data_IF_335090436132
#
_entry.id   IF_335090436132
#
_cell.length_a   1.000
_cell.length_b   1.000
_cell.length_c   1.000
_cell.angle_alpha   90.00
_cell.angle_beta   90.00
_cell.angle_gamma   90.00
#
_symmetry.space_group_name_H-M   'P 1'
#
loop_
_entity.id
_entity.type
_entity.pdbx_description
1 polymer ?
#
# COMPACT_ATOMS: atom_id res chain seq x y z
N UNK A 1 -3.07 13.68 -1.34
CA UNK A 1 -1.40 12.65 -2.10
C UNK A 1 -2.33 11.49 -1.38
N UNK A 2 -1.93 10.60 -2.91
CA UNK A 2 -2.04 9.08 -2.44
C UNK A 2 -1.04 8.29 -1.55
N UNK A 3 -1.77 7.28 -0.99
CA UNK A 3 -1.02 6.13 -0.47
C UNK A 3 -0.47 5.48 -1.09
N UNK A 4 1.09 5.05 -1.53
CA UNK A 4 2.11 5.05 -2.86
C UNK A 4 2.82 3.29 -2.17
N UNK A 5 2.66 2.40 -2.78
CA UNK A 5 3.47 0.86 -2.33
C UNK A 5 4.75 0.68 -3.68
N UNK A 6 5.65 0.83 -3.37
CA UNK A 6 7.07 1.03 -4.66
C UNK A 6 7.28 -0.96 -4.50
N UNK A 7 7.18 -1.19 -6.08
CA UNK A 7 6.99 -2.62 -6.57
C UNK A 7 8.56 -2.79 -6.53
N UNK A 8 9.36 -3.39 -5.95
CA UNK A 8 10.63 -4.17 -6.01
C UNK A 8 10.96 -5.58 -6.20
N UNK A 9 12.16 -6.19 -6.48
CA UNK A 9 12.87 -7.24 -6.98
C UNK A 9 13.96 -7.24 -7.96
N UNK A 10 14.41 -8.24 -8.39
CA UNK A 10 15.06 -9.00 -8.92
C UNK A 10 14.86 -8.49 -10.53
N UNK A 11 15.30 -8.43 -11.24
CA UNK A 11 15.30 -8.78 -12.95
C UNK A 11 14.84 -10.08 -13.21
N UNK A 12 13.63 -9.84 -14.04
CA UNK A 12 12.72 -11.40 -14.67
C UNK A 12 12.11 -11.99 -13.88
N UNK A 13 11.90 -11.14 -12.28
CA UNK A 13 10.84 -11.94 -11.01
C UNK A 13 9.31 -11.88 -11.62
N UNK A 14 9.05 -10.92 -12.44
CA UNK A 14 7.94 -10.86 -12.92
C UNK A 14 6.99 -9.27 -12.87
N UNK A 15 7.97 -8.43 -11.99
CA UNK A 15 7.34 -7.02 -12.03
C UNK A 15 6.55 -6.27 -12.57
N UNK A 16 7.54 -6.20 -14.14
CA UNK A 16 6.84 -5.55 -14.85
C UNK A 16 5.83 -6.03 -15.86
N UNK A 17 5.46 -7.82 -15.39
CA UNK A 17 4.37 -7.93 -15.62
C UNK A 17 3.05 -7.50 -14.70
N UNK A 18 3.34 -7.57 -13.13
CA UNK A 18 2.37 -7.40 -12.74
C UNK A 18 1.86 -6.12 -12.87
N UNK A 19 3.48 -5.01 -13.08
CA UNK A 19 2.99 -3.49 -12.91
C UNK A 19 1.99 -3.24 -14.27
N UNK A 20 2.32 -3.64 -15.39
CA UNK A 20 1.49 -3.75 -16.46
C UNK A 20 -0.15 -4.19 -16.37
N UNK A 21 -0.24 -5.22 -15.45
CA UNK A 21 -1.49 -5.87 -15.25
C UNK A 21 -2.34 -4.57 -14.06
N UNK A 22 -1.53 -4.11 -13.32
CA UNK A 22 -2.28 -3.17 -12.37
C UNK A 22 -2.41 -2.42 -13.27
N UNK A 23 -1.33 -1.52 -14.44
CA UNK A 23 -1.92 -0.30 -15.07
C UNK A 23 -3.10 -0.46 -16.38
N UNK A 24 -3.09 -2.02 -17.28
CA UNK A 24 -4.23 -2.18 -17.58
C UNK A 24 -5.65 -1.85 -16.96
N UNK A 25 -5.88 -2.82 -15.73
CA UNK A 25 -6.83 -2.73 -14.88
C UNK A 25 -7.43 -1.34 -14.47
N UNK A 26 -6.23 -0.44 -14.51
CA UNK A 26 -6.36 1.12 -14.00
C UNK A 26 -6.90 1.44 -15.07
N UNK A 27 -6.11 1.32 -15.94
CA UNK A 27 -6.66 2.28 -17.77
C UNK A 27 -8.43 1.81 -18.18
N UNK A 28 -8.54 0.87 -18.07
CA UNK A 28 -10.13 -0.22 -18.31
C UNK A 28 -11.18 0.83 -17.40
N UNK A 29 -10.31 0.72 -16.12
CA UNK A 29 -11.53 1.72 -15.00
C UNK A 29 -11.49 3.12 -15.34
N UNK A 30 -9.91 3.91 -15.79
CA UNK A 30 -10.21 5.19 -16.01
C UNK A 30 -11.23 5.93 -17.53
N UNK A 31 -11.44 4.69 -18.28
CA UNK A 31 -12.44 4.76 -19.79
C UNK A 31 -13.65 5.02 -18.60
N UNK A 32 -13.90 4.85 -18.15
CA UNK A 32 -15.22 4.92 -17.16
C UNK A 32 -14.73 6.47 -16.26
N UNK A 33 -14.23 7.08 -16.01
CA UNK A 33 -13.59 8.14 -15.21
C UNK A 33 -12.66 9.13 -15.74
N UNK A 34 -13.57 10.50 -16.16
CA UNK A 34 -11.85 11.54 -16.75
C UNK A 34 -11.24 12.03 -16.01
N UNK A 35 -9.89 11.86 -15.65
CA UNK A 35 -8.63 12.64 -15.06
C UNK A 35 -8.12 12.17 -14.36
N UNK A 36 -7.64 10.84 -15.13
CA UNK A 36 -6.51 9.94 -14.45
C UNK A 36 -5.03 10.48 -14.92
N UNK A 37 -4.08 11.04 -14.07
CA UNK A 37 -2.62 11.12 -15.03
C UNK A 37 -2.26 10.35 -14.81
N UNK A 38 -1.33 10.01 -15.96
CA UNK A 38 -0.63 8.69 -16.14
C UNK A 38 1.34 9.60 -15.68
N UNK A 39 1.45 9.12 -14.86
CA UNK A 39 2.90 9.25 -14.55
C UNK A 39 3.85 8.11 -14.98
N UNK A 40 4.71 8.46 -15.83
CA UNK A 40 5.67 7.21 -15.97
C UNK A 40 6.16 6.24 -14.74
N UNK A 41 5.64 5.10 -14.55
CA UNK A 41 6.12 4.12 -13.76
C UNK A 41 5.14 4.01 -12.03
N UNK A 42 4.21 4.61 -12.24
CA UNK A 42 3.09 5.06 -11.27
C UNK A 42 2.06 4.59 -12.01
N UNK A 43 1.28 3.52 -11.59
CA UNK A 43 0.10 3.09 -11.55
C UNK A 43 -1.33 3.43 -10.47
N UNK A 44 -2.34 4.21 -10.52
CA UNK A 44 -3.02 4.40 -9.82
C UNK A 44 -4.36 3.49 -9.69
N UNK A 45 -4.62 2.42 -9.15
CA UNK A 45 -5.16 1.72 -9.24
C UNK A 45 -6.91 1.48 -8.25
N UNK A 46 -7.85 1.62 -8.83
CA UNK A 46 -9.15 1.99 -7.79
C UNK A 46 -9.25 0.70 -7.21
N UNK A 47 -9.39 0.89 -5.55
CA UNK A 47 -9.93 -0.25 -4.42
C UNK A 47 -10.58 -1.12 -4.72
N UNK A 48 -10.43 -2.02 -5.29
CA UNK A 48 -12.17 -2.95 -4.83
C UNK A 48 -12.68 -2.66 -3.94
N UNK A 49 -14.08 -2.44 -3.79
CA UNK A 49 -15.24 -1.90 -2.56
C UNK A 49 -16.77 -2.27 -3.00
N UNK A 50 -17.15 -3.44 -2.90
CA UNK A 50 -18.56 -3.96 -3.44
C UNK A 50 -19.76 -3.19 -2.23
N UNK A 51 -19.19 -2.39 -1.40
CA UNK A 51 -20.10 -1.40 -0.59
C UNK A 51 -20.55 -0.31 -1.38
N UNK A 52 -19.59 0.09 -1.99
CA UNK A 52 -20.05 1.87 -2.95
C UNK A 52 -20.67 1.32 -3.76
N UNK A 53 -21.13 0.54 -4.59
CA UNK A 53 -21.79 0.07 -5.37
C UNK A 53 -23.56 0.20 -4.53
N UNK A 54 -23.55 -0.46 -3.63
CA UNK A 54 -25.17 -1.00 -2.87
C UNK A 54 -25.02 0.16 -2.33
N UNK A 55 -24.50 1.51 -1.79
CA UNK A 55 -24.76 2.18 -1.46
C UNK A 55 -24.69 3.40 -2.28
N UNK A 56 -24.60 3.46 -4.17
CA UNK A 56 -24.50 4.04 -5.22
C UNK A 56 -26.10 4.06 -5.77
N UNK A 57 -26.31 2.69 -5.82
CA UNK A 57 -27.91 2.26 -5.98
C UNK A 57 -28.95 2.67 -5.24
N UNK A 58 -28.48 3.01 -3.70
CA UNK A 58 -29.70 3.20 -2.75
C UNK A 58 -30.03 4.23 -2.84
N UNK A 59 -28.93 5.34 -2.88
CA UNK A 59 -29.01 6.80 -3.02
C UNK A 59 -29.37 7.39 -4.76
N UNK A 60 -29.75 6.62 -5.83
CA UNK A 60 -29.29 7.14 -7.18
C UNK A 60 -28.41 8.05 -7.40
N UNK A 61 -27.30 7.35 -6.68
CA UNK A 61 -26.15 8.17 -7.49
C UNK A 61 -25.77 8.62 -9.06
N UNK A 62 -25.48 9.34 -9.41
CA UNK A 62 -25.31 9.27 -11.33
C UNK A 62 -23.60 8.90 -11.37
N UNK A 63 -22.71 8.81 -10.15
CA UNK A 63 -21.26 8.65 -10.65
C UNK A 63 -20.78 7.87 -9.06
N UNK A 64 -19.87 6.56 -9.25
CA UNK A 64 -19.85 6.07 -8.37
C UNK A 64 -17.90 6.35 -8.37
N UNK A 65 -17.52 6.74 -7.36
CA UNK A 65 -15.53 6.99 -7.48
C UNK A 65 -15.16 6.57 -6.64
N UNK A 66 -14.56 5.16 -6.61
CA UNK A 66 -13.60 4.05 -5.84
C UNK A 66 -12.61 5.31 -4.88
N UNK A 67 -12.06 4.71 -4.25
CA UNK A 67 -11.11 5.13 -3.29
C UNK A 67 -9.51 4.77 -4.32
N UNK A 68 -8.19 5.34 -4.31
CA UNK A 68 -7.39 4.83 -5.35
C UNK A 68 -5.78 4.31 -4.63
N UNK A 69 -5.35 3.31 -5.14
CA UNK A 69 -3.40 3.22 -4.42
C UNK A 69 -2.96 3.39 -5.37
N UNK A 70 -1.73 4.05 -5.71
CA UNK A 70 -0.93 3.84 -6.53
C UNK A 70 0.12 2.82 -6.49
N UNK A 71 0.51 2.46 -7.05
CA UNK A 71 1.85 1.70 -7.32
C UNK A 71 2.93 2.11 -8.21
N UNK A 72 4.49 1.81 -7.46
CA UNK A 72 5.13 2.55 -8.54
C UNK A 72 5.99 1.26 -8.63
N UNK A 73 6.66 0.92 -9.79
CA UNK A 73 7.18 0.07 -10.95
C UNK A 73 8.99 0.98 -10.22
N UNK A 74 9.49 0.22 -9.43
CA UNK A 74 10.89 0.84 -9.20
C UNK A 74 12.01 -0.58 -9.87
N UNK A 75 12.49 0.13 -11.16
CA UNK A 75 13.19 -0.41 -12.17
C UNK A 75 13.88 -1.76 -11.13
N UNK A 76 14.28 -2.45 -11.62
CA UNK A 76 14.63 -3.62 -10.73
C UNK A 76 16.48 -3.38 -10.40
N UNK A 77 16.67 -3.79 -9.19
CA UNK A 77 17.69 -3.61 -8.25
C UNK A 77 19.05 -5.02 -8.80
N UNK A 78 19.82 -4.02 -9.23
CA UNK A 78 21.41 -5.14 -9.41
C UNK A 78 22.59 -5.09 -8.06
N UNK A 79 22.76 -6.17 -8.23
CA UNK A 79 23.81 -6.27 -6.76
C UNK A 79 24.73 -5.26 -7.03
N UNK A 80 25.23 -4.18 -5.79
CA UNK A 80 25.85 -2.82 -5.85
C UNK A 80 25.26 -1.59 -6.04
N UNK A 81 23.74 -1.35 -6.05
CA UNK A 81 23.32 -0.32 -6.27
C UNK A 81 23.51 0.68 -5.51
N UNK A 82 23.62 0.05 -3.92
CA UNK A 82 24.62 0.89 -3.19
C UNK A 82 25.64 1.62 -3.32
N UNK A 83 26.47 1.16 -4.25
CA UNK A 83 27.93 1.55 -4.22
C UNK A 83 28.20 2.33 -5.90
N UNK A 84 27.21 2.06 -6.70
CA UNK A 84 26.74 2.65 -8.38
C UNK A 84 26.81 4.41 -8.08
N UNK A 85 27.44 4.51 -9.39
CA UNK A 85 26.55 5.92 -10.08
C UNK A 85 25.41 5.82 -10.29
N UNK A 86 24.59 6.60 -10.59
CA UNK A 86 23.62 6.88 -11.60
C UNK A 86 22.33 6.16 -10.84
N UNK A 87 22.33 4.95 -11.91
CA UNK A 87 20.59 3.89 -12.00
C UNK A 87 20.39 3.94 -10.67
N UNK A 88 21.09 3.56 -9.27
CA UNK A 88 21.10 2.72 -8.10
C UNK A 88 20.40 3.97 -7.29
N UNK A 89 21.32 4.78 -7.56
CA UNK A 89 20.89 6.39 -6.32
C UNK A 89 19.48 6.53 -6.97
N UNK A 90 18.93 6.31 -8.28
CA UNK A 90 17.70 7.09 -8.72
C UNK A 90 16.67 5.79 -8.16
N UNK A 91 16.90 4.37 -8.33
CA UNK A 91 16.28 3.18 -7.64
C UNK A 91 15.99 3.72 -6.28
N UNK A 92 16.75 4.05 -5.24
CA UNK A 92 17.04 4.25 -3.86
C UNK A 92 15.94 5.99 -3.49
N UNK A 93 16.25 6.66 -4.12
CA UNK A 93 15.58 8.09 -4.28
C UNK A 93 13.83 7.97 -4.64
N UNK A 94 13.20 6.85 -5.11
CA UNK A 94 11.90 6.68 -5.75
C UNK A 94 11.32 5.54 -4.36
N UNK A 95 12.36 4.72 -3.68
CA UNK A 95 11.94 3.82 -2.71
C UNK A 95 11.52 4.73 -1.68
N UNK A 96 12.29 6.06 -1.41
CA UNK A 96 11.99 6.75 -0.20
C UNK A 96 10.54 7.31 -0.14
N UNK A 97 10.45 8.27 -1.61
CA UNK A 97 9.07 8.85 -2.06
C UNK A 97 7.90 7.41 -1.48
N UNK A 98 7.90 5.69 -1.72
CA UNK A 98 6.93 5.17 -0.72
C UNK A 98 6.51 5.22 0.41
N UNK A 99 5.06 4.47 0.67
CA UNK A 99 4.99 4.68 2.07
C UNK A 99 5.50 2.95 2.48
N UNK A 100 5.06 1.78 1.26
CA UNK A 100 5.50 0.95 1.72
C UNK A 100 6.25 0.45 0.75
N UNK A 101 6.81 -0.90 0.85
CA UNK A 101 7.34 -2.10 -0.46
C UNK A 101 6.90 -2.95 -0.21
N UNK A 102 6.79 -3.51 -1.26
CA UNK A 102 6.01 -5.14 -2.45
C UNK A 102 7.66 -5.33 -2.68
N UNK A 103 7.36 -6.79 -2.55
CA UNK A 103 8.60 -7.63 -2.49
C UNK A 103 8.12 -8.51 -3.66
N UNK A 104 8.55 -8.56 -5.02
CA UNK A 104 7.80 -9.32 -6.18
C UNK A 104 9.16 -10.47 -5.93
N UNK A 105 8.51 -11.81 -5.97
CA UNK A 105 9.78 -12.88 -5.85
C UNK A 105 9.45 -14.13 -6.76
N UNK A 106 10.34 -14.35 -7.37
CA UNK A 106 10.11 -15.70 -8.17
C UNK A 106 10.00 -16.54 -8.07
N UNK A 107 8.45 -17.36 -8.45
CA UNK A 107 8.51 -19.09 -7.61
C UNK A 107 8.31 -19.72 -8.20
N UNK A 108 8.34 -19.51 -9.62
CA UNK A 108 8.31 -20.15 -10.84
C UNK A 108 9.47 -20.23 -11.32
N UNK A 109 9.66 -22.16 -12.71
CA UNK A 109 10.37 -22.56 -12.82
C UNK A 109 10.32 -22.16 -14.93
N UNK A 110 10.93 -21.61 -15.61
CA UNK A 110 10.96 -21.44 -17.03
C UNK A 110 12.46 -21.21 -17.68
N UNK A 111 12.56 -22.40 -18.38
CA UNK A 111 13.65 -22.21 -19.22
C UNK A 111 14.10 -21.05 -19.78
N UNK A 112 12.91 -20.77 -20.84
CA UNK A 112 12.87 -19.18 -21.37
C UNK A 112 13.44 -18.23 -20.92
N UNK A 113 13.02 -17.89 -19.71
CA UNK A 113 13.44 -16.84 -18.86
C UNK A 113 14.35 -17.01 -17.98
N UNK A 114 15.51 -16.24 -18.18
CA UNK A 114 16.93 -16.79 -17.49
C UNK A 114 17.01 -15.74 -16.23
N UNK A 115 17.12 -16.92 -15.12
CA UNK A 115 17.68 -16.07 -13.77
C UNK A 115 18.56 -15.51 -13.63
N UNK A 116 18.68 -14.31 -13.24
CA UNK A 116 19.71 -13.23 -13.20
C UNK A 116 21.16 -13.94 -12.10
N UNK A 117 20.60 -15.45 -11.01
CA UNK A 117 22.25 -16.15 -10.26
C UNK A 117 21.86 -17.55 -11.01
N UNK A 118 21.42 -17.83 -11.54
CA UNK A 118 20.72 -19.30 -12.51
C UNK A 118 20.48 -20.23 -11.68
N UNK A 119 19.88 -19.79 -10.52
CA UNK A 119 18.81 -20.54 -10.06
C UNK A 119 18.15 -20.26 -9.38
N UNK A 120 16.49 -20.46 -9.31
CA UNK A 120 15.04 -20.12 -8.42
C UNK A 120 15.76 -20.09 -7.32
N UNK A 121 15.54 -19.03 -6.14
CA UNK A 121 16.04 -19.16 -5.04
C UNK A 121 15.07 -17.95 -4.29
N UNK A 122 13.62 -17.88 -3.95
CA UNK A 122 13.13 -16.66 -3.68
C UNK A 122 13.75 -15.85 -2.66
N UNK A 123 13.69 -16.61 -1.55
CA UNK A 123 14.50 -15.89 0.01
C UNK A 123 16.35 -15.81 -0.50
N UNK A 124 16.75 -15.93 -1.40
CA UNK A 124 17.72 -15.20 -1.39
C UNK A 124 18.10 -14.25 -2.40
N UNK A 125 17.03 -14.27 -3.18
CA UNK A 125 16.42 -12.77 -3.98
C UNK A 125 16.27 -11.69 -2.90
N UNK A 126 15.15 -12.11 -2.44
CA UNK A 126 15.01 -11.44 -0.79
C UNK A 126 16.12 -10.47 -0.50
N UNK A 127 16.64 -11.62 0.52
CA UNK A 127 18.17 -10.90 0.85
C UNK A 127 18.86 -10.42 0.39
N UNK A 128 19.60 -10.50 -0.94
CA UNK A 128 19.92 -9.98 -1.75
C UNK A 128 19.49 -8.07 -1.93
N UNK A 129 18.30 -7.88 -2.53
CA UNK A 129 17.39 -6.45 -1.96
C UNK A 129 17.45 -5.91 -0.90
N UNK A 130 17.07 -6.89 0.04
CA UNK A 130 17.08 -6.04 1.68
C UNK A 130 18.41 -5.86 1.89
N UNK A 131 19.81 -6.54 1.80
CA UNK A 131 20.85 -6.23 1.95
C UNK A 131 21.13 -4.88 1.40
N UNK A 132 20.78 -4.57 0.50
CA UNK A 132 21.40 -3.61 -0.60
C UNK A 132 20.45 -1.95 0.05
N UNK A 133 19.21 -2.38 0.62
CA UNK A 133 18.81 -1.25 1.28
C UNK A 133 19.03 -0.94 2.91
N UNK A 134 19.81 -2.07 3.38
CA UNK A 134 20.38 -2.16 5.07
C UNK A 134 21.70 -1.11 4.41
N UNK A 135 22.66 -1.50 3.76
CA UNK A 135 23.53 -0.88 3.20
C UNK A 135 23.27 0.89 2.93
N UNK A 136 22.49 0.72 2.29
CA UNK A 136 22.18 2.29 1.66
C UNK A 136 21.47 3.28 2.78
N UNK A 137 20.91 2.58 3.73
CA UNK A 137 20.25 3.53 4.45
C UNK A 137 21.84 3.19 5.89
N UNK A 138 22.61 2.58 5.98
CA UNK A 138 24.01 2.34 7.11
C UNK A 138 24.51 3.61 6.31
N UNK A 139 24.83 3.60 5.45
CA UNK A 139 25.96 4.90 5.19
C UNK A 139 24.95 6.42 4.91
N UNK A 140 23.65 6.24 5.08
CA UNK A 140 22.87 7.52 5.13
C UNK A 140 22.89 8.14 6.65
N UNK A 141 22.75 6.87 7.08
CA UNK A 141 22.47 7.19 8.98
C UNK A 141 24.17 7.60 9.18
N UNK A 142 25.61 6.97 8.96
CA UNK A 142 26.36 7.64 9.43
C UNK A 142 26.75 8.48 9.18
N UNK A 143 26.75 9.31 7.57
CA UNK A 143 27.12 10.35 7.19
C UNK A 143 25.91 11.32 8.03
N UNK A 144 24.70 11.49 7.79
CA UNK A 144 23.72 12.18 9.36
C UNK A 144 24.31 12.52 10.84
N UNK A 145 24.66 11.21 11.37
CA UNK A 145 25.45 10.99 12.54
C UNK A 145 26.27 12.34 12.66
N UNK A 146 27.38 11.89 11.57
CA UNK A 146 28.83 12.76 11.96
C UNK A 146 28.32 14.18 11.61
N UNK A 147 27.39 15.02 11.04
CA UNK A 147 26.38 16.12 10.68
C UNK A 147 25.90 16.68 11.93
N UNK A 148 25.11 15.98 12.87
CA UNK A 148 24.20 16.17 14.18
C UNK A 148 25.17 16.17 15.33
N UNK A 149 26.13 15.10 15.57
CA UNK A 149 26.64 14.45 16.82
C UNK A 149 27.70 15.49 17.36
N UNK A 150 28.50 16.68 16.51
CA UNK A 150 28.05 17.99 16.95
C UNK A 150 27.88 19.35 17.91
N UNK A 151 26.21 19.27 17.71
CA UNK A 151 25.46 19.76 18.46
C UNK A 151 24.65 19.16 19.29
N UNK A 152 24.87 18.08 19.24
CA UNK A 152 24.69 16.90 20.03
C UNK A 152 25.34 17.13 21.59
N UNK A 153 27.00 17.05 21.08
CA UNK A 153 27.75 17.33 22.37
C UNK A 153 27.79 18.83 22.63
N UNK A 154 27.43 19.86 22.07
CA UNK A 154 27.29 21.17 22.46
C UNK A 154 26.13 20.77 23.63
N UNK A 155 24.95 20.37 23.51
CA UNK A 155 24.25 20.04 24.39
C UNK A 155 22.44 20.57 24.34
N UNK A 156 22.38 20.50 22.63
CA UNK A 156 21.08 20.55 22.04
C UNK A 156 20.40 19.27 22.08
N UNK A 157 19.10 19.71 22.30
CA UNK A 157 18.48 18.81 22.72
C UNK A 157 17.94 17.92 21.78
N UNK A 158 17.01 18.64 20.54
CA UNK A 158 16.91 17.87 19.66
C UNK A 158 17.74 16.82 19.07
N UNK A 159 19.02 17.56 18.64
CA UNK A 159 19.75 16.66 18.01
C UNK A 159 20.53 15.60 19.03
N UNK A 160 20.41 15.86 20.23
CA UNK A 160 20.22 14.49 21.02
C UNK A 160 19.47 13.45 21.03
N UNK A 161 18.48 13.74 20.77
CA UNK A 161 17.29 13.26 20.22
C UNK A 161 17.25 12.12 18.81
N UNK A 162 17.76 13.03 17.75
CA UNK A 162 17.74 12.84 16.59
C UNK A 162 19.14 11.85 16.60
N UNK A 163 20.07 11.69 17.58
CA UNK A 163 21.20 10.53 16.98
C UNK A 163 20.87 9.64 18.24
N UNK A 164 19.80 9.55 19.12
CA UNK A 164 19.85 8.32 20.00
C UNK A 164 18.62 7.28 18.99
N UNK A 165 17.70 8.25 18.16
CA UNK A 165 17.15 7.32 17.21
C UNK A 165 18.22 6.79 16.02
N UNK A 166 18.78 7.83 15.80
CA UNK A 166 19.70 7.15 14.22
C UNK A 166 20.88 6.04 15.27
N UNK A 167 21.20 6.08 16.27
CA UNK A 167 22.06 4.58 16.98
C UNK A 167 21.07 3.37 17.34
N UNK A 168 19.57 4.10 17.48
CA UNK A 168 18.79 2.69 17.50
C UNK A 168 18.65 1.96 15.97
N UNK A 169 18.88 3.03 15.06
CA UNK A 169 18.68 2.40 13.51
C UNK A 169 20.23 1.19 13.41
N UNK A 170 21.34 2.25 13.74
CA UNK A 170 22.57 1.60 13.60
C UNK A 170 22.33 0.24 13.87
N UNK A 171 22.06 0.12 15.64
CA UNK A 171 22.08 -1.39 16.27
C UNK A 171 21.97 -2.20 15.19
N UNK A 172 20.41 -2.13 14.50
CA UNK A 172 20.02 -2.92 14.46
C UNK A 172 20.15 -3.09 12.54
N UNK A 173 20.82 -2.39 12.05
CA UNK A 173 21.05 -2.53 10.73
C UNK A 173 22.92 -3.07 10.96
N UNK A 174 23.62 -3.10 11.73
CA UNK A 174 24.94 -3.48 11.79
C UNK A 174 24.92 -4.62 12.58
N UNK A 175 23.34 -5.67 12.82
CA UNK A 175 23.43 -6.87 13.70
C UNK A 175 22.90 -7.50 11.98
N UNK A 176 22.43 -6.73 10.77
CA UNK A 176 21.89 -7.73 9.85
C UNK A 176 20.75 -7.40 9.48
N UNK A 177 19.85 -6.62 10.29
CA UNK A 177 18.66 -6.58 10.39
C UNK A 177 17.82 -4.98 10.25
N UNK A 178 17.32 -5.15 9.01
CA UNK A 178 15.97 -4.20 8.68
C UNK A 178 15.86 -3.36 10.29
N UNK A 179 15.95 -1.50 9.88
CA UNK A 179 15.57 -0.61 10.71
C UNK A 179 14.01 -1.05 11.22
N UNK A 180 12.98 -1.43 10.40
CA UNK A 180 11.78 -1.97 10.89
C UNK A 180 11.49 -2.46 12.20
N UNK A 181 13.11 -3.23 12.40
CA UNK A 181 12.61 -4.04 13.73
C UNK A 181 12.68 -3.18 15.01
N UNK A 182 13.24 -1.95 14.73
CA UNK A 182 13.52 -1.60 16.17
C UNK A 182 12.86 -1.13 17.22
N UNK A 183 12.79 -0.91 18.16
CA UNK A 183 11.33 -0.61 19.11
C UNK A 183 11.47 0.73 19.37
N UNK A 184 11.01 1.41 18.79
CA UNK A 184 10.61 3.22 18.92
C UNK A 184 9.30 3.54 19.51
N UNK A 185 9.55 4.38 20.43
CA UNK A 185 8.37 4.70 21.44
C UNK A 185 7.34 5.81 20.65
N UNK A 186 6.22 5.59 21.00
CA UNK A 186 4.99 6.10 20.04
C UNK A 186 5.43 7.83 20.00
N UNK A 187 6.02 8.54 20.80
CA UNK A 187 6.50 9.34 21.42
C UNK A 187 7.21 10.06 19.72
N UNK A 188 8.32 9.12 19.63
CA UNK A 188 9.39 9.14 18.68
C UNK A 188 8.88 9.21 16.85
N UNK A 189 8.23 8.39 17.01
CA UNK A 189 6.89 8.24 16.04
C UNK A 189 7.56 8.58 14.87
N UNK A 190 7.10 10.20 14.97
CA UNK A 190 7.04 11.29 14.08
C UNK A 190 8.77 11.52 13.62
N UNK A 191 9.56 11.62 14.70
CA UNK A 191 10.98 11.93 14.52
C UNK A 191 11.41 10.60 13.84
N UNK A 192 10.94 9.59 13.74
CA UNK A 192 11.65 8.51 13.42
C UNK A 192 11.50 8.42 12.08
N UNK A 193 10.08 8.90 11.27
CA UNK A 193 9.49 8.98 9.84
C UNK A 193 10.18 9.86 9.33
N UNK A 194 10.88 10.86 9.91
CA UNK A 194 11.57 11.99 9.53
C UNK A 194 13.05 11.31 9.45
N UNK A 195 13.17 10.12 9.90
CA UNK A 195 15.13 9.84 9.28
C UNK A 195 14.84 9.65 7.67
N UNK A 196 13.80 8.81 7.06
CA UNK A 196 13.23 7.82 5.46
C UNK A 196 13.85 6.95 5.29
N UNK A 197 13.98 6.04 5.92
CA UNK A 197 14.76 4.56 6.33
C UNK A 197 14.25 4.24 5.47
N UNK A 198 15.09 3.86 4.19
CA UNK A 198 14.35 2.30 3.60
C UNK A 198 13.74 1.37 3.77
N UNK A 199 14.89 0.73 5.14
CA UNK A 199 14.11 -0.41 5.89
C UNK A 199 13.15 -0.36 7.24
N UNK A 200 12.94 1.04 7.11
CA UNK A 200 11.84 0.91 8.36
C UNK A 200 10.55 1.13 7.71
N UNK A 201 10.15 0.97 6.33
CA UNK A 201 9.04 1.00 5.63
C UNK A 201 8.03 -0.95 5.91
N UNK A 202 6.79 -1.00 6.31
CA UNK A 202 6.59 -1.87 6.22
C UNK A 202 6.44 -2.73 4.66
N UNK A 203 5.98 -3.78 5.26
CA UNK A 203 6.80 -4.87 3.39
C UNK A 203 5.66 -5.87 3.84
N UNK A 204 5.39 -6.39 2.11
CA UNK A 204 4.61 -7.23 1.64
C UNK A 204 5.12 -7.66 0.77
N UNK A 205 5.25 -9.25 0.84
CA UNK A 205 6.07 -10.42 0.16
C UNK A 205 4.99 -10.81 -0.78
N UNK A 206 4.76 -10.73 -1.97
CA UNK A 206 4.56 -10.71 -3.58
C UNK A 206 4.83 -12.33 -4.24
N UNK A 207 4.98 -13.69 -4.14
CA UNK A 207 5.02 -15.12 -4.12
C UNK A 207 4.63 -15.37 -5.99
N UNK A 208 5.41 -14.91 -7.02
CA UNK A 208 4.99 -15.47 -8.07
C UNK A 208 4.94 -16.74 -8.69
N UNK A 209 4.23 -16.83 -8.70
CA UNK A 209 3.97 -18.69 -9.29
C UNK A 209 3.77 -18.57 -10.40
N UNK A 210 3.82 -20.08 -11.12
CA UNK A 210 3.28 -20.19 -12.68
C UNK A 210 1.87 -20.69 -12.47
N UNK A 211 1.32 -20.70 -13.62
CA UNK A 211 -0.20 -20.68 -13.97
C UNK A 211 -0.95 -22.02 -12.57
N UNK A 212 -0.51 -23.02 -12.78
CA UNK A 212 -0.87 -24.48 -12.33
C UNK A 212 -0.78 -24.14 -10.67
N UNK A 213 0.30 -23.51 -10.16
CA UNK A 213 0.32 -23.07 -8.79
C UNK A 213 -0.50 -22.07 -8.13
N UNK A 214 -1.11 -21.32 -8.91
CA UNK A 214 -2.08 -20.10 -8.69
C UNK A 214 -2.77 -20.25 -7.36
N UNK A 215 -3.58 -21.24 -7.44
CA UNK A 215 -4.56 -21.23 -6.98
C UNK A 215 -3.60 -22.39 -5.01
N UNK A 216 -3.27 -23.15 -5.26
CA UNK A 216 -2.49 -24.04 -4.31
C UNK A 216 -1.04 -23.58 -3.90
N UNK A 217 0.07 -22.60 -4.53
CA UNK A 217 1.42 -22.52 -4.52
C UNK A 217 1.86 -23.72 -4.56
N UNK A 218 2.95 -23.62 -4.40
CA UNK A 218 3.99 -24.42 -4.55
C UNK A 218 5.74 -24.35 -3.70
N UNK A 219 6.67 -25.55 -3.77
CA UNK A 219 7.31 -24.92 -2.33
C UNK A 219 8.64 -23.61 -2.53
N UNK A 220 8.65 -22.95 -3.56
CA UNK A 220 9.41 -22.24 -3.70
C UNK A 220 7.94 -20.70 -2.73
N UNK A 221 6.68 -20.93 -2.92
CA UNK A 221 6.07 -19.83 -2.51
C UNK A 221 5.67 -20.34 -1.09
N UNK A 222 5.85 -21.23 -0.52
CA UNK A 222 5.75 -21.54 1.02
C UNK A 222 6.81 -21.52 1.60
N UNK A 223 8.23 -21.64 0.86
CA UNK A 223 9.31 -20.39 1.40
C UNK A 223 9.51 -19.13 1.72
N UNK A 224 8.43 -18.20 0.81
CA UNK A 224 8.20 -17.42 0.71
C UNK A 224 7.19 -16.55 1.92
N UNK A 225 6.34 -17.53 1.88
CA UNK A 225 4.87 -17.48 3.25
C UNK A 225 5.51 -17.33 4.63
N UNK A 226 6.14 -18.89 5.01
CA UNK A 226 7.33 -18.47 6.09
C UNK A 226 8.16 -17.29 6.41
N UNK A 227 8.74 -16.81 5.33
CA UNK A 227 9.74 -15.54 5.34
C UNK A 227 8.86 -14.65 5.80
N UNK A 228 7.56 -14.39 5.22
CA UNK A 228 6.98 -13.35 5.73
C UNK A 228 6.30 -13.22 6.90
N UNK A 229 5.90 -14.27 7.33
CA UNK A 229 5.80 -14.90 8.64
C UNK A 229 7.31 -14.49 9.81
N UNK A 230 8.53 -15.26 9.45
CA UNK A 230 9.21 -14.35 10.33
C UNK A 230 9.50 -13.10 10.66
N UNK A 231 9.32 -12.41 9.14
CA UNK A 231 8.67 -10.94 9.10
C UNK A 231 7.61 -9.67 9.96
N UNK A 232 6.86 -10.65 9.86
CA UNK A 232 5.72 -10.02 10.88
C UNK A 232 5.31 -9.48 9.42
N UNK A 233 5.07 -10.17 8.40
CA UNK A 233 4.70 -9.40 7.56
C UNK A 233 3.70 -10.26 6.38
N UNK A 234 2.91 -9.85 5.99
CA UNK A 234 2.15 -10.50 4.87
C UNK A 234 2.54 -10.95 3.59
N UNK A 235 1.87 -12.08 2.57
CA UNK A 235 2.10 -12.57 1.84
C UNK A 235 0.90 -12.76 0.99
N UNK A 236 1.29 -12.51 -0.31
CA UNK A 236 0.13 -12.90 -1.22
C UNK A 236 0.91 -13.56 -2.89
N UNK A 237 0.18 -14.41 -2.85
CA UNK A 237 0.41 -16.16 -3.66
C UNK A 237 -0.24 -15.59 -4.85
N UNK A 238 0.18 -15.37 -6.30
CA UNK A 238 -0.66 -15.00 -7.57
C UNK A 238 0.25 -15.80 -8.84
N UNK A 239 -0.30 -15.49 -9.76
CA UNK A 239 0.49 -15.55 -11.10
C UNK A 239 0.33 -14.22 -12.15
N UNK A 240 1.39 -13.65 -12.27
CA UNK A 240 1.28 -12.06 -13.21
C UNK A 240 1.21 -12.59 -14.07
N UNK A 241 1.21 -14.16 -14.77
CA UNK A 241 0.48 -14.22 -16.23
C UNK A 241 -1.08 -14.07 -16.22
N UNK A 242 -1.80 -15.24 -15.47
CA UNK A 242 -2.97 -15.11 -14.69
C UNK A 242 -3.70 -13.59 -14.93
N UNK A 243 -3.12 -12.83 -13.99
CA UNK A 243 -3.56 -11.48 -13.91
C UNK A 243 -3.60 -10.70 -15.36
N UNK A 244 -2.40 -10.87 -16.04
CA UNK A 244 -1.94 -10.18 -17.41
C UNK A 244 -3.69 -10.71 -18.46
N UNK A 245 -3.79 -11.95 -18.04
CA UNK A 245 -5.06 -12.42 -18.89
C UNK A 245 -6.26 -11.96 -18.56
N UNK A 246 -6.31 -12.31 -17.09
CA UNK A 246 -7.92 -11.30 -16.70
C UNK A 246 -7.78 -9.99 -16.53
N UNK A 247 -6.90 -9.33 -16.79
CA UNK A 247 -6.99 -7.42 -17.32
C UNK A 247 -7.80 -7.26 -19.14
N UNK A 248 -7.54 -8.89 -19.57
CA UNK A 248 -8.34 -8.42 -20.90
C UNK A 248 -9.71 -8.71 -21.05
N UNK A 249 -9.99 -9.52 -20.37
CA UNK A 249 -11.40 -10.38 -19.89
C UNK A 249 -12.56 -9.32 -19.90
N UNK A 250 -13.51 -9.47 -20.05
CA UNK A 250 -14.65 -8.63 -19.55
C UNK A 250 -15.19 -9.66 -18.13
N UNK A 251 -16.26 -8.54 -17.40
CA UNK A 251 -16.67 -9.43 -16.70
C UNK A 251 -17.45 -10.70 -16.28
N UNK A 252 -17.47 -11.16 -17.57
CA UNK A 252 -18.64 -12.70 -17.44
C UNK A 252 -17.31 -13.21 -17.84
N UNK A 253 -16.52 -13.11 -18.59
CA UNK A 253 -15.52 -14.09 -19.15
C UNK A 253 -14.29 -14.58 -18.06
N UNK A 254 -14.23 -12.89 -17.12
CA UNK A 254 -13.31 -13.34 -16.21
C UNK A 254 -13.59 -13.96 -14.82
N UNK A 255 -14.96 -13.75 -14.81
CA UNK A 255 -15.47 -14.86 -13.85
C UNK A 255 -15.59 -16.29 -13.61
N UNK A 256 -15.70 -16.41 -15.18
CA UNK A 256 -15.55 -18.18 -15.96
C UNK A 256 -14.24 -18.82 -16.11
N UNK A 257 -13.62 -17.79 -15.96
CA UNK A 257 -12.23 -18.01 -16.03
C UNK A 257 -11.37 -18.56 -14.79
N UNK A 258 -11.61 -17.34 -13.67
CA UNK A 258 -11.35 -17.58 -12.41
C UNK A 258 -11.88 -18.91 -11.47
N UNK A 259 -13.09 -19.23 -12.36
CA UNK A 259 -13.87 -20.60 -11.57
C UNK A 259 -12.94 -21.79 -12.57
N UNK A 260 -12.42 -21.66 -13.37
CA UNK A 260 -12.06 -22.68 -14.16
C UNK A 260 -10.56 -22.91 -13.95
N UNK A 261 -9.87 -22.21 -12.87
CA UNK A 261 -8.48 -21.98 -12.39
C UNK A 261 -8.70 -22.04 -10.75
N UNK A 262 -10.02 -22.29 -9.96
CA UNK A 262 -10.49 -22.41 -8.48
C UNK A 262 -10.26 -20.98 -7.94
N UNK A 263 -9.81 -20.15 -8.70
CA UNK A 263 -9.54 -18.86 -7.69
C UNK A 263 -11.38 -18.26 -7.57
N UNK A 264 -11.04 -17.74 -6.02
CA UNK A 264 -12.03 -16.91 -5.95
C UNK A 264 -12.19 -15.45 -6.10
N UNK A 265 -11.16 -15.06 -6.32
CA UNK A 265 -11.08 -13.30 -7.15
C UNK A 265 -9.40 -13.62 -7.27
N UNK A 266 -9.15 -12.01 -8.28
CA UNK A 266 -7.93 -11.94 -8.74
C UNK A 266 -6.88 -11.71 -7.96
N UNK A 267 -5.50 -12.29 -8.81
CA UNK A 267 -4.69 -11.63 -7.03
C UNK A 267 -4.20 -10.42 -6.98
N UNK A 268 -4.44 -9.63 -7.96
CA UNK A 268 -4.37 -8.41 -7.94
C UNK A 268 -5.03 -7.39 -6.97
N UNK A 269 -6.67 -8.15 -6.94
CA UNK A 269 -7.76 -7.66 -5.78
C UNK A 269 -6.86 -8.08 -4.47
N UNK A 270 -6.30 -9.12 -4.29
CA UNK A 270 -6.22 -9.34 -2.72
C UNK A 270 -4.54 -8.66 -2.65
N UNK A 271 -3.74 -8.54 -3.36
CA UNK A 271 -2.48 -7.95 -3.42
C UNK A 271 -3.15 -6.24 -2.94
N UNK A 272 -4.23 -5.80 -3.64
CA UNK A 272 -4.71 -4.13 -3.19
C UNK A 272 -5.12 -4.06 -1.71
N UNK A 273 -5.93 -4.93 -1.53
CA UNK A 273 -6.34 -4.91 -0.21
C UNK A 273 -5.25 -5.45 0.80
N UNK A 274 -4.56 -6.37 0.39
CA UNK A 274 -3.02 -6.36 1.46
C UNK A 274 -2.30 -5.33 1.69
N UNK A 275 -2.18 -4.30 0.50
CA UNK A 275 -1.87 -3.15 0.72
C UNK A 275 -2.52 -2.05 1.42
N UNK A 276 -3.47 -1.92 1.20
CA UNK A 276 -4.32 -1.33 2.43
C UNK A 276 -4.55 -1.61 3.76
N UNK A 277 -4.09 -2.77 3.91
CA UNK A 277 -4.06 -3.45 5.21
C UNK A 277 -2.61 -3.13 5.75
N UNK A 278 -1.41 -3.44 5.02
CA UNK A 278 -0.21 -3.17 5.16
C UNK A 278 0.22 -2.01 5.53
N UNK A 279 -0.47 -0.42 5.21
CA UNK A 279 -0.65 1.10 5.10
C UNK A 279 -1.82 1.06 6.52
N UNK A 280 -2.72 0.10 6.88
CA UNK A 280 -3.03 0.26 8.53
C UNK A 280 -4.12 1.99 7.49
N UNK A 281 -5.13 1.36 6.44
CA UNK A 281 -5.92 2.26 5.90
C UNK A 281 -6.94 1.36 5.90
N UNK A 282 -8.37 2.17 6.14
CA UNK A 282 -9.74 1.79 5.90
C UNK A 282 -10.25 3.25 4.95
N UNK A 283 -11.41 2.82 4.55
CA UNK A 283 -12.34 3.28 4.11
C UNK A 283 -13.95 4.11 4.55
N UNK A 284 -13.78 4.82 4.76
CA UNK A 284 -16.01 5.71 4.81
C UNK A 284 -16.33 6.34 3.14
N UNK A 285 -17.28 6.58 3.30
CA UNK A 285 -17.83 6.80 2.38
C UNK A 285 -18.86 8.22 2.45
N UNK A 286 -18.72 9.07 1.34
CA UNK A 286 -19.78 10.22 1.33
C UNK A 286 -20.76 9.65 0.13
N UNK A 287 -21.83 10.03 0.50
CA UNK A 287 -23.11 9.46 -0.58
C UNK A 287 -24.24 10.44 -0.88
N UNK A 288 -24.42 10.61 -2.01
CA UNK A 288 -25.78 11.60 -2.67
C UNK A 288 -26.56 11.55 -4.17
N UNK A 289 -26.81 12.09 -4.27
CA UNK A 289 -27.76 11.80 -6.17
C UNK A 289 -26.21 12.23 -7.06
N UNK A 290 -25.61 12.89 -6.23
CA UNK A 290 -24.63 13.28 -7.77
C UNK A 290 -23.72 12.04 -7.63
N UNK A 291 -23.10 11.96 -6.67
CA UNK A 291 -21.93 11.17 -6.65
C UNK A 291 -22.10 10.25 -5.22
N UNK A 292 -21.78 9.07 -5.07
CA UNK A 292 -21.07 8.11 -4.18
C UNK A 292 -19.56 7.83 -4.36
N UNK A 293 -19.50 8.67 -3.07
CA UNK A 293 -17.71 7.98 -3.29
C UNK A 293 -16.81 7.52 -1.72
N UNK A 294 -16.04 6.43 -2.28
CA UNK A 294 -15.24 5.82 -1.21
C UNK A 294 -13.75 6.91 -0.94
N UNK A 295 -13.63 7.12 -0.01
CA UNK A 295 -12.53 7.90 0.86
C UNK A 295 -11.61 6.69 1.50
N UNK A 296 -10.31 6.94 1.58
CA UNK A 296 -9.18 6.36 2.24
C UNK A 296 -8.66 7.74 3.45
N UNK A 297 -8.74 6.36 4.44
CA UNK A 297 -8.09 7.30 5.46
C UNK A 297 -7.33 6.01 6.57
N UNK A 298 -6.32 6.86 6.98
CA UNK A 298 -5.71 5.72 8.44
C UNK A 298 -6.56 5.26 9.25
N UNK A 299 -6.05 4.04 9.58
CA UNK A 299 -7.50 3.48 11.07
C UNK A 299 -6.70 4.55 12.38
N UNK A 300 -7.98 4.78 12.74
CA UNK A 300 -7.92 5.77 14.28
C UNK A 300 -7.73 7.25 13.96
N UNK A 301 -7.85 7.31 12.20
CA UNK A 301 -8.25 8.85 11.88
C UNK A 301 -10.00 9.43 12.73
N UNK A 302 -9.61 10.52 13.27
CA UNK A 302 -10.99 11.23 13.56
C UNK A 302 -11.72 11.82 12.68
N UNK A 303 -13.02 12.59 12.90
CA UNK A 303 -13.75 13.31 11.93
C UNK A 303 -13.22 14.30 10.96
N UNK A 304 -12.53 15.33 12.14
CA UNK A 304 -11.89 16.43 11.78
C UNK A 304 -10.79 16.23 10.54
N UNK A 305 -10.18 14.87 10.70
CA UNK A 305 -9.05 14.62 10.06
C UNK A 305 -9.09 14.03 8.18
N UNK A 306 -10.99 13.07 8.45
CA UNK A 306 -11.54 12.21 7.52
C UNK A 306 -11.83 13.77 6.78
N UNK A 307 -12.57 14.75 7.77
CA UNK A 307 -12.98 15.39 6.77
C UNK A 307 -12.02 16.44 5.93
N UNK A 308 -10.55 16.78 6.22
CA UNK A 308 -9.19 17.04 5.73
C UNK A 308 -8.72 16.24 4.21
N UNK A 309 -9.06 14.64 4.31
CA UNK A 309 -8.96 14.47 3.37
C UNK A 309 -9.95 14.79 1.72
N UNK A 310 -11.16 15.24 2.46
CA UNK A 310 -12.04 16.12 1.22
C UNK A 310 -11.45 17.41 0.64
N UNK A 311 -11.09 17.92 1.74
CA UNK A 311 -10.47 19.66 1.67
C UNK A 311 -10.03 19.91 2.62
N UNK A 312 -8.77 20.46 2.66
CA UNK A 312 -7.95 21.70 4.14
C UNK A 312 -9.21 22.26 4.85
N UNK A 313 -9.61 22.93 4.17
CA UNK A 313 -11.04 23.54 4.55
C UNK A 313 -11.88 23.21 5.27
N UNK A 314 -12.49 21.99 5.36
CA UNK A 314 -13.07 21.04 5.98
C UNK A 314 -13.06 20.59 7.28
N UNK A 315 -11.52 20.16 7.49
CA UNK A 315 -10.65 20.20 8.53
C UNK A 315 -10.94 21.05 9.95
N UNK A 316 -10.34 22.57 8.91
CA UNK A 316 -10.19 23.58 9.71
C UNK A 316 -11.54 23.98 10.22
N UNK A 317 -12.68 24.00 9.58
CA UNK A 317 -13.99 24.90 9.50
C UNK A 317 -14.94 23.41 10.14
N UNK A 318 -14.43 22.56 10.47
CA UNK A 318 -15.38 21.40 11.20
C UNK A 318 -16.47 21.70 12.19
N UNK A 319 -17.39 21.27 12.04
CA UNK A 319 -18.40 21.82 13.11
C UNK A 319 -18.58 20.22 13.96
N UNK A 320 -19.47 19.25 13.02
CA UNK A 320 -19.75 17.75 13.00
C UNK A 320 -19.97 16.80 11.84
N UNK A 321 -19.67 15.69 12.55
CA UNK A 321 -20.24 14.62 10.76
C UNK A 321 -21.47 14.01 11.33
N UNK A 322 -22.34 13.64 10.30
CA UNK A 322 -23.92 12.92 10.29
C UNK A 322 -23.29 12.08 9.61
N UNK A 323 -23.18 11.05 10.99
CA UNK A 323 -22.47 9.47 10.36
C UNK A 323 -23.56 8.49 10.93
N UNK A 324 -23.63 7.77 9.56
CA UNK A 324 -24.38 6.06 9.62
C UNK A 324 -23.98 5.17 9.41
N UNK A 325 -23.89 3.97 10.10
CA UNK A 325 -23.15 2.79 9.78
C UNK A 325 -23.41 2.26 8.07
N UNK A 326 -22.66 1.50 7.35
CA UNK A 326 -23.24 0.62 6.12
C UNK A 326 -24.64 0.06 6.27
N UNK A 327 -23.96 -0.78 7.55
CA UNK A 327 -25.47 -1.97 7.56
C UNK A 327 -26.89 -1.33 7.59
N UNK A 328 -26.61 0.10 8.60
CA UNK A 328 -27.67 0.72 9.23
C UNK A 328 -28.58 1.61 7.76
N UNK A 329 -27.50 1.90 6.91
CA UNK A 329 -27.72 2.42 5.62
C UNK A 329 -28.30 1.54 4.75
N UNK A 330 -27.97 0.68 4.30
CA UNK A 330 -28.82 -0.35 3.80
C UNK A 330 -30.02 -1.50 3.88
N UNK A 331 -29.87 -1.34 5.32
CA UNK A 331 -31.61 -1.87 6.13
C UNK A 331 -32.42 -1.21 6.06
N UNK A 332 -32.34 0.76 6.06
CA UNK A 332 -33.44 1.85 6.37
C UNK A 332 -33.45 1.99 4.78
N UNK A 333 -33.02 1.52 4.16
CA UNK A 333 -32.74 1.99 2.51
C UNK A 333 -32.61 3.67 2.16
N UNK A 334 -31.29 3.98 2.94
CA UNK A 334 -30.93 4.96 2.83
C UNK A 334 -30.96 6.36 3.82
N UNK A 335 -30.36 7.63 3.93
CA UNK A 335 -30.07 8.26 4.60
C UNK A 335 -31.25 8.66 5.40
N UNK A 336 -32.60 8.94 4.46
CA UNK A 336 -33.94 9.57 5.16
C UNK A 336 -34.43 8.40 5.90
N UNK A 337 -34.37 7.04 5.70
CA UNK A 337 -34.99 6.25 6.54
C UNK A 337 -34.24 5.69 8.19
N UNK A 338 -32.58 5.44 7.41
CA UNK A 338 -31.73 5.42 8.92
C UNK A 338 -31.71 6.48 9.60
N UNK A 339 -32.05 8.12 9.73
CA UNK A 339 -32.54 8.84 10.23
C UNK A 339 -33.46 9.06 10.99
N UNK A 340 -34.76 8.87 9.89
CA UNK A 340 -36.22 8.04 10.84
C UNK A 340 -36.17 6.86 12.17
N UNK A 341 -35.27 6.19 11.79
CA UNK A 341 -34.95 5.01 12.66
C UNK A 341 -33.90 5.83 13.80
N UNK A 342 -33.65 6.72 13.73
CA UNK A 342 -32.65 7.29 14.85
C UNK A 342 -31.39 6.67 14.80
N UNK A 343 -30.74 6.08 13.25
CA UNK A 343 -29.63 5.25 13.18
C UNK A 343 -28.77 6.27 12.86
N UNK A 344 -29.17 7.97 12.20
CA UNK A 344 -28.28 8.85 11.92
C UNK A 344 -27.45 9.22 13.46
N UNK A 345 -26.35 9.28 13.70
CA UNK A 345 -25.29 9.80 14.69
C UNK A 345 -25.15 10.84 14.09
N UNK A 346 -24.81 12.25 15.33
CA UNK A 346 -24.29 13.31 15.14
C UNK A 346 -23.04 13.33 15.83
N UNK A 347 -21.61 13.06 15.33
CA UNK A 347 -20.47 13.24 15.59
C UNK A 347 -19.23 14.31 15.44
N UNK A 348 -18.39 14.76 16.90
CA UNK A 348 -17.98 15.96 17.53
C UNK A 348 -16.38 15.17 17.07
N UNK A 349 -15.57 16.29 17.13
CA UNK A 349 -14.00 16.31 16.86
C UNK A 349 -13.09 15.01 17.36
N UNK A 350 -13.68 14.50 18.62
CA UNK A 350 -13.14 13.10 19.07
C UNK A 350 -13.79 11.76 18.50
N UNK A 351 -14.52 11.90 17.81
CA UNK A 351 -14.88 10.30 16.96
C UNK A 351 -14.03 10.21 16.07
N UNK A 352 -13.88 8.82 16.50
CA UNK A 352 -12.53 7.81 15.29
C UNK A 352 -13.62 6.96 14.50
N UNK A 353 -13.64 7.59 13.53
CA UNK A 353 -14.21 7.12 12.03
C UNK A 353 -13.68 5.48 12.05
N UNK A 354 -15.00 4.67 11.62
CA UNK A 354 -15.18 3.50 11.50
C UNK A 354 -15.34 2.71 9.83
N UNK A 355 -14.02 1.99 10.08
CA UNK A 355 -14.82 1.86 8.47
C UNK A 355 -15.85 0.76 7.87
N UNK A 356 -16.52 1.58 6.83
CA UNK A 356 -17.87 1.52 6.27
C UNK A 356 -18.47 2.54 6.45
N UNK A 357 -18.41 3.90 7.68
CA UNK A 357 -19.41 4.89 8.04
C UNK A 357 -19.21 5.61 6.59
N UNK A 358 -20.66 5.53 6.54
CA UNK A 358 -21.31 6.67 5.45
C UNK A 358 -21.90 7.89 5.97
N UNK A 359 -20.63 9.53 5.95
CA UNK A 359 -20.14 10.41 6.83
C UNK A 359 -21.30 11.88 5.45
N UNK A 360 -21.41 12.57 6.78
CA UNK A 360 -21.75 13.92 5.81
C UNK A 360 -21.45 14.75 6.83
N UNK A 361 -20.02 15.76 6.92
CA UNK A 361 -19.30 16.74 7.31
C UNK A 361 -19.92 17.68 7.00
N UNK A 362 -20.04 18.96 8.46
CA UNK A 362 -21.05 20.07 8.59
C UNK A 362 -19.55 20.95 8.94
N UNK A 363 -19.40 21.61 8.13
CA UNK A 363 -18.65 22.64 8.25
C UNK A 363 -18.89 24.06 7.97
N UNK A 364 -18.24 25.05 8.56
CA UNK A 364 -18.49 26.73 8.43
C UNK A 364 -17.10 27.31 7.17
#
# INVERSE_FOLDING_TARGET
MGFKCGIVGLPNVGKSTLFNALTQTAAAQAANYPFCTIEPNVGEVAVPEPRLNELARIAGSKEIIPARMNFVDIAGLVEGASKGEGLGNQFLANIRETDAIIYVLRCFENDDITHVRGTVDPIADFEVVETELMLADLESLEKRKAGVEKKAKSGDKDAKAQVALIDLALAELNAGRPARKAKVSKDDQRAWSMLQLLTSKPVLFVANVDEESAATGNAHSDRVVERAREEGAGCVVFSAQIESELAMLDDEDRAEYLETLGLEEPGLTRLIHAGYDLLDLQTYFTVGPKEARAWTIRRGATAPKAAGVIHGDFEKGFIRAETIAFPDFIAHGGEAGAKEAGKMRSEGKEYVVQDGDVLHFRFN
#
